data_IF_124476187664
#
_entry.id   IF_124476187664
#
_cell.length_a   1.000
_cell.length_b   1.000
_cell.length_c   1.000
_cell.angle_alpha   90.00
_cell.angle_beta   90.00
_cell.angle_gamma   90.00
#
_symmetry.space_group_name_H-M   'P 1'
#
loop_
_entity.id
_entity.type
_entity.pdbx_description
1 polymer ?
#
# COMPACT_ATOMS: atom_id res chain seq x y z
N UNK A 1 5.10 6.75 -22.41
CA UNK A 1 5.25 5.41 -21.51
C UNK A 1 3.73 5.63 -20.64
N UNK A 2 2.70 4.68 -20.70
CA UNK A 2 1.96 4.98 -19.32
C UNK A 2 2.39 4.44 -18.28
N UNK A 3 1.75 5.69 -17.65
CA UNK A 3 1.99 5.13 -15.49
C UNK A 3 1.02 4.26 -15.30
N UNK A 4 1.14 3.76 -14.52
CA UNK A 4 0.52 2.80 -13.30
C UNK A 4 0.09 3.84 -12.11
N UNK A 5 -0.89 3.91 -11.41
CA UNK A 5 -0.77 4.26 -9.63
C UNK A 5 -0.80 3.45 -9.04
N UNK A 6 0.10 3.59 -7.87
CA UNK A 6 0.21 2.69 -6.58
C UNK A 6 -0.20 3.20 -5.48
N UNK A 7 -1.47 2.62 -5.27
CA UNK A 7 -1.87 3.50 -3.43
C UNK A 7 -1.76 2.10 -2.51
N UNK A 8 -0.16 2.88 -1.83
CA UNK A 8 0.08 1.72 -0.66
C UNK A 8 -0.67 2.53 0.50
N UNK A 9 -1.77 0.93 0.90
CA UNK A 9 -1.93 1.31 1.85
C UNK A 9 -2.01 1.11 3.66
N UNK A 10 -1.95 2.12 4.68
CA UNK A 10 -1.36 2.25 5.36
C UNK A 10 -2.70 2.33 6.53
N UNK A 11 -2.66 1.01 8.04
CA UNK A 11 -3.80 0.55 8.59
C UNK A 11 -3.99 2.35 9.53
N UNK A 12 -3.18 2.91 9.70
CA UNK A 12 -3.22 3.91 10.61
C UNK A 12 -3.17 3.76 12.18
N UNK A 13 -2.62 4.73 12.66
CA UNK A 13 -2.29 4.98 14.36
C UNK A 13 -2.13 6.29 14.96
N UNK A 14 -2.36 6.09 15.99
CA UNK A 14 -2.62 7.32 17.16
C UNK A 14 -0.98 8.01 16.83
N UNK A 15 0.11 7.11 17.17
CA UNK A 15 1.52 6.97 17.27
C UNK A 15 1.90 7.12 15.61
N UNK A 16 3.15 8.34 15.83
CA UNK A 16 3.89 8.43 14.45
C UNK A 16 4.14 7.62 13.33
N UNK A 17 4.69 6.35 14.09
CA UNK A 17 5.48 5.09 14.12
C UNK A 17 5.16 4.83 11.93
N UNK A 18 3.38 4.42 12.39
CA UNK A 18 2.81 3.74 11.16
C UNK A 18 2.84 4.93 9.96
N UNK A 19 2.42 6.12 10.29
CA UNK A 19 2.75 7.04 8.84
C UNK A 19 3.53 7.01 8.95
N UNK A 20 4.80 7.30 9.05
CA UNK A 20 6.00 7.28 9.21
C UNK A 20 6.83 6.51 8.03
N UNK A 21 6.49 4.74 8.48
CA UNK A 21 6.56 3.53 7.41
C UNK A 21 6.05 3.56 6.45
N UNK A 22 4.61 3.94 5.99
CA UNK A 22 4.09 4.02 5.08
C UNK A 22 4.61 5.30 4.23
N UNK A 23 4.38 6.47 4.48
CA UNK A 23 5.00 7.27 3.77
C UNK A 23 6.48 6.76 3.27
N UNK A 24 7.61 6.70 4.27
CA UNK A 24 9.09 6.44 3.80
C UNK A 24 9.15 4.92 3.03
N UNK A 25 8.12 4.26 2.67
CA UNK A 25 8.04 3.10 2.03
C UNK A 25 7.69 3.52 0.87
N UNK A 26 6.30 4.25 0.44
CA UNK A 26 6.12 5.16 -0.47
C UNK A 26 7.15 5.81 -1.34
N UNK A 27 7.63 6.03 -0.76
CA UNK A 27 8.82 7.22 -1.11
C UNK A 27 10.23 6.52 -1.48
N UNK A 28 10.46 5.55 -1.08
CA UNK A 28 11.49 4.14 -1.40
C UNK A 28 10.75 3.79 -2.50
N UNK A 29 9.82 3.36 -2.55
CA UNK A 29 9.22 2.61 -3.96
C UNK A 29 9.61 3.58 -5.56
N UNK A 30 8.86 5.02 -5.16
CA UNK A 30 9.05 5.55 -5.99
C UNK A 30 10.49 6.09 -6.58
N UNK A 31 11.24 5.62 -5.70
CA UNK A 31 12.86 6.34 -5.84
C UNK A 31 13.49 4.88 -6.61
N UNK A 32 12.54 3.30 -6.50
CA UNK A 32 12.95 2.66 -7.66
C UNK A 32 12.58 1.94 -8.68
N UNK A 33 11.37 2.69 -8.97
CA UNK A 33 10.85 2.29 -10.02
C UNK A 33 10.20 3.94 -10.65
N UNK A 34 10.10 4.14 -12.41
CA UNK A 34 9.53 5.35 -12.62
C UNK A 34 8.01 4.53 -13.40
N UNK A 35 7.77 2.97 -12.99
CA UNK A 35 6.74 2.79 -13.71
C UNK A 35 5.40 3.12 -12.78
N UNK A 36 5.31 4.00 -11.27
CA UNK A 36 4.47 4.04 -11.30
C UNK A 36 4.09 5.46 -10.34
N UNK A 37 3.32 6.31 -10.06
CA UNK A 37 3.05 7.46 -9.31
C UNK A 37 2.26 6.50 -8.25
N UNK A 38 2.98 6.76 -7.12
CA UNK A 38 2.64 5.73 -5.77
C UNK A 38 2.09 7.03 -4.76
N UNK A 39 1.24 6.77 -4.20
CA UNK A 39 0.02 7.61 -3.78
C UNK A 39 0.07 6.66 -1.92
N UNK A 40 0.58 7.38 -0.90
CA UNK A 40 0.52 6.72 0.39
C UNK A 40 -1.17 6.76 0.94
N UNK A 41 -1.62 5.90 1.24
CA UNK A 41 -3.33 6.16 2.23
C UNK A 41 -3.84 5.49 3.44
N UNK A 42 -4.48 5.82 4.19
CA UNK A 42 -4.58 5.31 5.45
C UNK A 42 -6.21 4.61 6.02
N UNK A 43 -6.02 4.02 6.48
CA UNK A 43 -7.72 3.19 6.64
C UNK A 43 -8.23 4.31 7.57
N UNK A 44 -8.03 4.70 8.89
CA UNK A 44 -7.98 5.47 9.62
C UNK A 44 -6.77 6.20 10.46
N UNK A 45 -7.61 7.13 11.67
CA UNK A 45 -6.16 8.38 12.19
C UNK A 45 -5.59 8.89 11.92
N UNK A 46 -5.49 8.56 10.70
CA UNK A 46 -4.04 9.83 9.31
C UNK A 46 -4.60 10.03 8.29
N UNK A 47 -4.15 10.89 8.27
CA UNK A 47 -4.47 11.41 6.00
C UNK A 47 -3.19 11.41 5.44
N UNK A 48 -3.12 11.62 3.97
CA UNK A 48 -5.07 11.36 3.72
C UNK A 48 -5.01 9.54 4.10
N UNK A 49 -6.44 9.57 3.59
CA UNK A 49 -7.23 8.09 3.93
C UNK A 49 -7.29 7.57 2.45
N UNK A 50 -7.44 6.46 2.57
CA UNK A 50 -7.93 5.70 0.88
C UNK A 50 -8.25 6.24 0.50
N UNK A 51 -9.40 6.89 0.60
CA UNK A 51 -10.67 7.35 0.21
C UNK A 51 -10.51 8.80 -0.65
N UNK A 52 -9.59 9.67 0.21
CA UNK A 52 -9.17 10.81 -0.15
C UNK A 52 -8.30 10.58 -1.54
N UNK A 53 -7.13 9.51 -1.23
CA UNK A 53 -6.25 9.43 -2.46
C UNK A 53 -6.79 8.72 -3.87
N UNK A 54 -7.86 7.78 -3.52
CA UNK A 54 -8.45 7.27 -4.42
C UNK A 54 -9.48 8.64 -5.33
N UNK A 55 -9.50 9.70 -4.57
CA UNK A 55 -10.09 10.83 -5.22
C UNK A 55 -9.04 11.38 -5.95
N UNK A 56 -7.91 11.48 -5.67
CA UNK A 56 -6.70 12.15 -6.40
C UNK A 56 -6.37 11.36 -7.12
N UNK A 57 -6.52 10.52 -7.31
CA UNK A 57 -5.82 9.26 -8.35
C UNK A 57 -7.06 9.96 -9.50
N UNK A 58 -8.05 10.19 -9.50
CA UNK A 58 -9.12 10.45 -10.28
C UNK A 58 -8.55 11.43 -11.55
N UNK A 59 -7.64 12.06 -11.10
CA UNK A 59 -7.26 13.39 -12.18
C UNK A 59 -5.78 13.19 -13.08
N UNK A 60 -5.39 11.71 -11.92
CA UNK A 60 -4.21 11.23 -12.46
C UNK A 60 -4.17 9.99 -14.02
N UNK A 61 -3.11 10.92 -15.09
CA UNK A 61 -3.33 9.94 -15.97
C UNK A 61 -2.29 8.89 -16.32
N UNK A 62 -2.96 7.72 -16.10
CA UNK A 62 -2.83 6.58 -14.94
C UNK A 62 -3.78 5.41 -16.06
N UNK A 63 -2.99 4.20 -16.36
CA UNK A 63 -3.70 3.22 -17.41
C UNK A 63 -3.89 2.14 -16.82
N UNK A 64 -3.61 2.33 -15.13
CA UNK A 64 -3.86 1.16 -14.25
C UNK A 64 -4.17 1.55 -12.68
N UNK A 65 -4.79 1.13 -11.95
CA UNK A 65 -4.38 1.88 -10.23
C UNK A 65 -4.47 0.73 -9.59
N UNK A 66 -3.31 0.19 -8.75
CA UNK A 66 -2.68 -0.98 -8.73
C UNK A 66 -2.67 -0.84 -6.72
N UNK A 67 -3.33 -1.35 -6.26
CA UNK A 67 -3.55 -1.19 -4.71
C UNK A 67 -3.09 -1.88 -3.77
N UNK A 68 -2.26 -1.53 -3.10
CA UNK A 68 -0.73 -2.06 -2.32
C UNK A 68 -0.85 -2.44 -0.78
N UNK A 69 -1.50 -3.14 -0.30
CA UNK A 69 -1.98 -3.16 1.67
C UNK A 69 -0.50 -3.51 2.05
N UNK A 70 0.36 -2.82 2.58
CA UNK A 70 1.13 -2.77 3.50
C UNK A 70 1.29 -3.48 4.71
N UNK A 71 0.54 -4.40 4.94
CA UNK A 71 0.43 -5.28 6.08
C UNK A 71 0.68 -6.69 5.67
N UNK A 72 1.08 -7.22 7.10
CA UNK A 72 2.48 -8.49 7.03
C UNK A 72 1.29 -9.62 6.71
N UNK A 73 -0.17 -10.05 6.65
CA UNK A 73 -0.89 -11.07 6.73
C UNK A 73 -2.58 -10.59 6.64
N UNK A 74 -3.39 -11.49 6.13
CA UNK A 74 -4.82 -11.75 5.56
C UNK A 74 -5.21 -11.55 7.05
N UNK A 75 -6.60 -11.06 7.28
CA UNK A 75 -7.21 -10.53 8.24
C UNK A 75 -8.45 -9.57 8.01
N UNK A 76 -9.42 -9.58 8.91
CA UNK A 76 -10.40 -8.18 8.25
C UNK A 76 -10.45 -6.77 7.46
N UNK A 77 -9.12 -6.70 7.63
CA UNK A 77 -8.99 -5.62 6.73
C UNK A 77 -8.75 -5.88 5.65
N UNK A 78 -8.04 -6.93 5.32
CA UNK A 78 -7.64 -7.35 3.96
C UNK A 78 -8.53 -7.90 2.98
N UNK A 79 -9.41 -8.82 4.20
CA UNK A 79 -10.26 -9.54 3.25
C UNK A 79 -11.56 -9.00 3.04
N UNK A 80 -12.39 -7.82 3.94
CA UNK A 80 -13.11 -7.50 4.04
C UNK A 80 -13.04 -5.65 4.21
N UNK A 81 -12.59 -5.08 4.65
CA UNK A 81 -12.40 -3.50 5.03
C UNK A 81 -12.06 -2.94 3.19
N UNK A 82 -10.69 -3.10 2.91
CA UNK A 82 -10.08 -2.71 1.82
C UNK A 82 -10.82 -3.11 0.53
N UNK A 83 -11.37 -4.18 0.16
CA UNK A 83 -11.91 -4.42 -0.87
C UNK A 83 -13.69 -4.15 -0.77
N UNK A 84 -14.12 -3.45 0.17
CA UNK A 84 -15.18 -2.84 0.28
C UNK A 84 -15.27 -1.12 -0.17
N UNK A 85 -13.63 -0.88 0.48
CA UNK A 85 -13.95 1.08 0.25
C UNK A 85 -13.42 0.96 -1.66
N UNK A 86 -12.77 -0.56 -2.21
CA UNK A 86 -12.72 -0.64 -3.29
C UNK A 86 -13.54 -0.71 -4.44
N UNK A 87 -15.19 -1.19 -3.69
CA UNK A 87 -15.66 -1.71 -4.37
C UNK A 87 -15.93 -2.58 -5.04
N UNK A 88 -14.82 -3.96 -4.48
CA UNK A 88 -14.50 -5.36 -5.29
C UNK A 88 -15.98 -6.25 -3.48
N UNK A 89 -15.84 -6.49 -5.12
CA UNK A 89 -17.00 -7.89 -4.06
C UNK A 89 -16.00 -8.81 -3.51
N UNK A 90 -16.48 -9.72 -2.31
CA UNK A 90 -16.03 -10.47 -1.34
C UNK A 90 -14.93 -11.69 -2.36
N UNK A 91 -14.19 -11.10 -2.07
CA UNK A 91 -12.66 -12.65 -2.72
C UNK A 91 -12.41 -12.27 -4.01
N UNK A 92 -12.89 -11.16 -4.45
CA UNK A 92 -12.33 -10.67 -6.17
C UNK A 92 -11.33 -9.65 -5.42
N UNK A 93 -10.49 -9.64 -6.67
CA UNK A 93 -9.18 -8.70 -6.44
C UNK A 93 -8.74 -8.11 -8.32
N UNK A 94 -10.01 -8.02 -8.98
CA UNK A 94 -9.68 -7.53 -10.69
C UNK A 94 -11.03 -6.21 -10.22
N UNK A 95 -11.06 -5.28 -10.93
CA UNK A 95 -12.24 -4.49 -10.42
C UNK A 95 -11.99 -3.12 -11.93
N UNK A 96 -12.59 -2.54 -11.49
CA UNK A 96 -12.03 -1.22 -12.75
C UNK A 96 -12.17 0.01 -11.47
N UNK A 97 -11.33 0.97 -11.89
CA UNK A 97 -11.36 1.67 -11.03
C UNK A 97 -11.67 3.25 -12.20
N UNK A 98 -12.88 4.26 -12.17
CA UNK A 98 -13.29 5.41 -12.91
C UNK A 98 -12.38 6.63 -12.37
N UNK A 99 -11.76 7.11 -13.61
CA UNK A 99 -10.85 8.01 -13.86
C UNK A 99 -11.90 9.76 -14.09
N UNK A 100 -11.40 10.34 -14.21
CA UNK A 100 -12.30 11.27 -15.04
C UNK A 100 -12.04 11.65 -16.20
N UNK A 101 -13.01 10.77 -16.76
CA UNK A 101 -13.15 10.71 -18.63
C UNK A 101 -13.13 9.39 -19.27
N UNK A 102 -12.36 8.67 -18.30
CA UNK A 102 -12.65 6.94 -18.40
C UNK A 102 -12.21 6.17 -17.39
N UNK A 103 -12.47 4.35 -18.13
CA UNK A 103 -12.05 3.63 -16.55
C UNK A 103 -10.70 2.94 -16.91
N UNK A 104 -10.07 2.21 -15.98
CA UNK A 104 -9.00 1.42 -15.73
C UNK A 104 -9.23 0.89 -15.02
N UNK A 105 -8.60 -0.65 -15.31
CA UNK A 105 -8.35 -1.85 -14.33
C UNK A 105 -8.02 -1.38 -12.86
N UNK A 106 -8.51 -1.60 -11.93
CA UNK A 106 -8.15 -2.02 -10.65
C UNK A 106 -7.75 -3.33 -10.21
N UNK A 107 -6.34 -3.25 -9.71
CA UNK A 107 -6.27 -4.29 -9.17
C UNK A 107 -5.48 -4.55 -7.71
N UNK A 108 -6.15 -5.44 -6.80
CA UNK A 108 -5.63 -4.95 -5.45
C UNK A 108 -4.07 -6.65 -4.73
N UNK A 109 -3.83 -5.86 -4.60
CA UNK A 109 -2.53 -6.77 -4.47
C UNK A 109 -2.44 -7.64 -2.77
N UNK A 110 -1.62 -8.62 -3.26
CA UNK A 110 -1.58 -9.18 -1.78
C UNK A 110 -0.83 -8.83 -0.57
N UNK A 111 -1.52 -9.17 0.75
CA UNK A 111 -0.44 -8.20 1.86
C UNK A 111 1.31 -9.19 1.77
N UNK A 112 2.10 -8.80 2.49
CA UNK A 112 2.96 -9.80 2.64
C UNK A 112 3.05 -10.96 2.77
N UNK A 113 2.66 -11.16 3.89
CA UNK A 113 2.86 -13.12 3.55
C UNK A 113 4.10 -13.44 4.22
N UNK A 114 4.10 -14.48 3.66
CA UNK A 114 5.56 -15.64 4.03
C UNK A 114 6.14 -15.59 2.61
N UNK A 115 6.91 -14.38 2.80
CA UNK A 115 8.35 -14.13 1.83
C UNK A 115 9.26 -14.12 2.73
N UNK A 116 10.20 -14.26 1.80
CA UNK A 116 11.71 -14.50 2.12
C UNK A 116 12.60 -13.40 2.72
N UNK A 117 11.86 -11.93 1.87
CA UNK A 117 12.02 -10.94 2.24
C UNK A 117 12.05 -10.77 4.29
N UNK A 118 11.27 -10.46 4.19
CA UNK A 118 10.45 -11.01 5.65
C UNK A 118 11.86 -11.46 6.32
N UNK A 119 12.21 -12.31 6.42
CA UNK A 119 12.90 -13.22 6.99
C UNK A 119 14.40 -12.76 7.22
N UNK A 120 14.68 -11.79 5.96
CA UNK A 120 16.06 -11.32 5.73
C UNK A 120 15.80 -9.98 6.68
N UNK A 121 15.06 -9.73 6.51
CA UNK A 121 14.63 -8.44 7.34
C UNK A 121 15.19 -8.66 8.85
N UNK A 122 13.96 -9.68 9.30
CA UNK A 122 14.28 -9.90 10.54
C UNK A 122 15.88 -10.44 11.11
N UNK A 123 16.36 -11.16 10.51
CA UNK A 123 17.88 -11.57 10.86
C UNK A 123 18.59 -10.06 10.71
N UNK A 124 18.37 -9.30 10.18
CA UNK A 124 19.11 -7.57 9.91
C UNK A 124 18.85 -7.42 11.56
N UNK A 125 17.56 -7.49 11.81
CA UNK A 125 16.86 -6.54 12.77
C UNK A 125 17.56 -7.88 13.86
N UNK A 126 17.56 -8.82 14.10
CA UNK A 126 18.16 -9.92 15.10
C UNK A 126 20.15 -9.41 15.27
N UNK A 127 20.35 -8.87 14.29
CA UNK A 127 22.13 -8.76 13.97
C UNK A 127 22.06 -7.59 14.43
N UNK A 128 21.55 -6.30 14.35
CA UNK A 128 21.10 -5.54 14.76
C UNK A 128 21.59 -5.00 16.59
N UNK A 129 20.66 -5.69 17.10
CA UNK A 129 20.14 -6.13 18.52
C UNK A 129 21.67 -6.24 18.85
N UNK A 130 22.10 -7.35 18.58
CA UNK A 130 22.98 -8.24 19.23
C UNK A 130 24.18 -7.72 18.95
N UNK A 131 24.13 -6.52 18.02
CA UNK A 131 25.53 -5.73 17.82
C UNK A 131 25.48 -4.75 18.92
N UNK A 132 24.44 -4.48 19.58
CA UNK A 132 24.03 -3.41 20.96
C UNK A 132 24.85 -4.33 22.04
N UNK A 133 24.98 -5.54 21.75
CA UNK A 133 25.67 -6.44 23.15
C UNK A 133 27.24 -6.11 23.13
N UNK A 134 27.54 -5.26 24.16
CA UNK A 134 28.92 -5.12 24.62
C UNK A 134 29.18 -5.68 25.89
N UNK A 135 30.84 -6.48 25.40
CA UNK A 135 30.87 -6.75 26.31
C UNK A 135 31.50 -5.98 27.52
#
# INVERSE_FOLDING_TARGET
>A
MAMKGMLLVGHGSKLPHNKELIETTAKLIAEKTDDYIVKPGFMSLNTPTVEEQLEAFRDENIEMLVVVPLFLAKGVHINQDIPEILGLPKGERLGTFQLNGKSVPLVYANPIGSDPLLAELMLKNASEAVAELKP
#
